data_IF_842764681635
#
_entry.id   IF_842764681635
#
_cell.length_a   1.000
_cell.length_b   1.000
_cell.length_c   1.000
_cell.angle_alpha   90.00
_cell.angle_beta   90.00
_cell.angle_gamma   90.00
#
_symmetry.space_group_name_H-M   'P 1'
#
loop_
_entity.id
_entity.type
_entity.pdbx_description
1 polymer ?
#
# COMPACT_ATOMS: atom_id res chain seq x y z
N UNK A 1 9.63 -14.83 -20.12
CA UNK A 1 8.43 -13.61 -20.31
C UNK A 1 8.67 -12.05 -20.41
N UNK A 2 9.15 -11.27 -21.32
CA UNK A 2 9.67 -10.00 -21.19
C UNK A 2 8.89 -9.02 -20.19
N UNK A 3 8.77 -8.57 -18.90
CA UNK A 3 8.85 -7.21 -18.39
C UNK A 3 7.87 -6.68 -19.35
N UNK A 4 7.69 -5.98 -20.09
CA UNK A 4 7.05 -5.32 -20.46
C UNK A 4 5.52 -6.08 -21.30
N UNK A 5 5.69 -7.24 -21.55
CA UNK A 5 4.16 -8.20 -21.79
C UNK A 5 3.58 -8.33 -20.51
N UNK A 6 4.31 -8.74 -19.73
CA UNK A 6 3.67 -9.65 -18.08
C UNK A 6 2.92 -7.74 -17.65
N UNK A 7 3.79 -6.80 -17.39
CA UNK A 7 3.16 -5.39 -16.92
C UNK A 7 1.90 -4.94 -17.94
N UNK A 8 1.97 -5.24 -18.86
CA UNK A 8 0.94 -4.53 -20.06
C UNK A 8 -0.67 -5.57 -20.11
N UNK A 9 -0.63 -6.88 -19.52
CA UNK A 9 -1.07 -7.98 -19.27
C UNK A 9 -1.89 -7.52 -18.25
N UNK A 10 -1.02 -7.18 -17.29
CA UNK A 10 -1.16 -7.09 -15.75
C UNK A 10 -1.92 -5.73 -15.20
N UNK A 11 -1.93 -4.86 -15.99
CA UNK A 11 -2.68 -3.79 -15.92
C UNK A 11 -3.91 -4.14 -16.85
N UNK A 12 -3.81 -4.60 -17.98
CA UNK A 12 -5.36 -4.99 -18.72
C UNK A 12 -6.11 -5.63 -17.13
N UNK A 13 -5.83 -6.80 -16.79
CA UNK A 13 -6.70 -7.46 -16.02
C UNK A 13 -7.53 -6.81 -14.72
N UNK A 14 -5.90 -6.01 -14.22
CA UNK A 14 -6.67 -5.32 -13.50
C UNK A 14 -7.99 -4.24 -13.76
N UNK A 15 -7.84 -3.47 -14.70
CA UNK A 15 -8.50 -2.79 -14.87
C UNK A 15 -10.36 -3.66 -15.25
N UNK A 16 -9.73 -4.30 -16.08
CA UNK A 16 -11.32 -5.43 -16.76
C UNK A 16 -11.58 -5.71 -15.42
N UNK A 17 -10.85 -6.57 -14.69
CA UNK A 17 -11.78 -7.40 -13.56
C UNK A 17 -12.64 -6.00 -12.62
N UNK A 18 -11.59 -4.48 -12.05
CA UNK A 18 -11.88 -3.84 -11.35
C UNK A 18 -13.36 -3.20 -11.74
N UNK A 19 -13.41 -3.21 -13.42
CA UNK A 19 -14.47 -2.38 -13.71
C UNK A 19 -15.93 -3.44 -13.81
N UNK A 20 -15.56 -5.12 -13.95
CA UNK A 20 -16.43 -6.09 -13.60
C UNK A 20 -16.99 -6.22 -12.28
N UNK A 21 -15.95 -6.21 -11.09
CA UNK A 21 -16.21 -6.07 -10.15
C UNK A 21 -15.61 -8.07 -9.65
N UNK A 22 -15.61 -8.20 -10.68
CA UNK A 22 -14.51 -9.36 -10.52
C UNK A 22 -13.79 -9.61 -9.54
N UNK A 23 -13.56 -10.29 -8.35
CA UNK A 23 -12.96 -11.02 -7.29
C UNK A 23 -12.21 -12.16 -7.42
N UNK A 24 -11.91 -12.71 -8.58
CA UNK A 24 -11.78 -14.15 -8.45
C UNK A 24 -10.05 -13.87 -9.49
N UNK A 25 -10.05 -13.19 -10.42
CA UNK A 25 -8.73 -12.69 -10.59
C UNK A 25 -7.50 -12.08 -9.82
N UNK A 26 -6.19 -11.37 -11.09
CA UNK A 26 -5.26 -10.49 -10.39
C UNK A 26 -5.84 -9.61 -9.18
N UNK A 27 -7.14 -8.47 -9.71
CA UNK A 27 -6.91 -7.69 -9.16
C UNK A 27 -7.57 -7.98 -7.62
N UNK A 28 -8.33 -9.63 -7.46
CA UNK A 28 -8.86 -9.87 -6.52
C UNK A 28 -8.00 -10.67 -5.22
N UNK A 29 -6.86 -11.14 -5.73
CA UNK A 29 -6.09 -11.30 -5.71
C UNK A 29 -4.99 -10.58 -4.65
N UNK A 30 -4.72 -9.68 -5.72
CA UNK A 30 -3.75 -8.26 -5.52
C UNK A 30 -4.46 -7.34 -4.16
N UNK A 31 -5.28 -7.12 -4.49
CA UNK A 31 -6.10 -6.20 -3.27
C UNK A 31 -6.51 -7.08 -1.74
N UNK A 32 -6.80 -8.12 -1.50
CA UNK A 32 -6.87 -9.29 -0.64
C UNK A 32 -5.33 -9.44 0.14
N UNK A 33 -4.41 -9.51 -0.68
CA UNK A 33 -3.07 -10.40 -0.61
C UNK A 33 -2.61 -8.62 0.25
N UNK A 34 -2.61 -7.22 -0.20
CA UNK A 34 -1.93 -6.29 0.27
C UNK A 34 -2.99 -5.81 1.65
N UNK A 35 -4.69 -5.95 1.66
CA UNK A 35 -5.16 -5.46 2.41
C UNK A 35 -4.99 -6.47 4.06
N UNK A 36 -4.42 -7.41 3.47
CA UNK A 36 -4.74 -8.61 4.91
C UNK A 36 -2.62 -8.07 5.11
N UNK A 37 -2.14 -7.81 4.64
CA UNK A 37 -0.47 -8.15 4.96
C UNK A 37 -0.33 -6.54 5.57
N UNK A 38 -0.75 -5.68 4.80
CA UNK A 38 -0.47 -4.14 5.24
C UNK A 38 -1.04 -4.37 6.61
N UNK A 39 -2.47 -3.96 6.77
CA UNK A 39 -3.14 -3.91 8.40
C UNK A 39 -2.46 -5.20 9.63
N UNK A 40 -1.99 -6.27 8.68
CA UNK A 40 -1.15 -7.26 9.65
C UNK A 40 0.03 -6.64 10.56
N UNK A 41 1.05 -5.69 9.36
CA UNK A 41 1.85 -5.04 9.79
C UNK A 41 1.67 -4.01 11.04
N UNK A 42 0.59 -3.04 10.73
CA UNK A 42 -0.05 -2.01 11.44
C UNK A 42 -0.62 -3.20 12.58
N UNK A 43 -0.40 -4.15 13.29
CA UNK A 43 -1.22 -4.81 13.77
C UNK A 43 -2.73 -5.55 14.07
N UNK A 44 -3.25 -5.41 12.76
CA UNK A 44 -4.26 -6.28 13.06
C UNK A 44 -4.71 -7.34 13.46
N UNK A 45 -5.48 -8.03 14.07
CA UNK A 45 -5.68 -9.85 14.25
C UNK A 45 -6.52 -10.76 13.08
N UNK A 46 -7.00 -9.89 12.42
CA UNK A 46 -7.83 -10.56 11.32
C UNK A 46 -6.87 -11.42 10.96
N UNK A 47 -7.20 -12.77 10.46
CA UNK A 47 -6.83 -14.30 9.53
C UNK A 47 -6.82 -13.94 8.04
N UNK A 48 -6.05 -14.40 7.14
CA UNK A 48 -6.21 -14.17 5.91
C UNK A 48 -7.64 -14.64 5.31
N UNK A 49 -7.88 -16.15 6.43
CA UNK A 49 -8.56 -16.46 6.12
C UNK A 49 -10.42 -15.41 6.19
N UNK A 50 -10.19 -14.93 7.33
CA UNK A 50 -11.34 -13.72 7.15
C UNK A 50 -11.05 -12.51 6.83
N UNK A 51 -9.89 -12.14 6.06
CA UNK A 51 -9.63 -11.17 5.27
C UNK A 51 -10.32 -11.33 3.88
N UNK A 52 -10.25 -12.58 3.47
CA UNK A 52 -10.62 -13.27 1.93
C UNK A 52 -12.53 -13.68 2.62
N UNK A 53 -12.95 -13.63 3.59
CA UNK A 53 -14.59 -13.68 3.38
C UNK A 53 -14.85 -12.39 3.48
N UNK A 54 -14.16 -11.25 4.27
CA UNK A 54 -14.43 -9.92 4.18
C UNK A 54 -14.55 -9.29 3.03
N UNK A 55 -13.78 -9.54 2.13
CA UNK A 55 -13.54 -9.19 1.03
C UNK A 55 -14.58 -9.96 -0.07
N UNK A 56 -14.94 -11.40 0.26
CA UNK A 56 -15.54 -11.90 -0.86
C UNK A 56 -17.10 -11.77 -0.58
N UNK A 57 -17.63 -12.12 1.01
CA UNK A 57 -19.12 -11.74 1.00
C UNK A 57 -19.37 -10.64 1.97
N UNK A 58 -19.01 -10.17 2.36
CA UNK A 58 -18.90 -9.06 3.53
C UNK A 58 -18.84 -9.75 4.83
N UNK A 59 -18.78 -10.68 4.81
CA UNK A 59 -18.62 -12.21 6.03
C UNK A 59 -17.52 -12.18 7.12
N UNK A 60 -17.42 -12.50 8.27
CA UNK A 60 -16.74 -12.62 9.26
C UNK A 60 -16.79 -13.80 9.88
N UNK A 61 -15.99 -14.60 9.07
CA UNK A 61 -15.93 -16.25 9.66
C UNK A 61 -15.70 -16.33 11.54
N UNK A 62 -16.31 -17.12 12.42
CA UNK A 62 -16.04 -17.32 13.81
C UNK A 62 -15.25 -19.00 13.79
N UNK A 63 -13.72 -18.66 13.66
CA UNK A 63 -13.50 -20.37 13.65
C UNK A 63 -13.78 -20.99 15.71
N UNK A 64 -13.17 -19.67 16.39
CA UNK A 64 -13.38 -19.66 18.01
C UNK A 64 -14.58 -18.64 18.35
N UNK A 65 -15.13 -19.40 19.57
CA UNK A 65 -16.37 -18.72 19.58
C UNK A 65 -15.99 -17.44 20.54
N UNK A 66 -14.93 -17.54 21.28
CA UNK A 66 -14.42 -16.78 22.21
C UNK A 66 -13.67 -15.72 21.58
N UNK A 67 -13.39 -15.58 20.46
CA UNK A 67 -12.64 -14.54 19.11
C UNK A 67 -13.20 -13.08 19.25
N UNK A 68 -12.76 -12.50 20.11
CA UNK A 68 -12.90 -10.99 19.96
C UNK A 68 -12.47 -10.38 18.67
N UNK A 69 -13.25 -9.74 18.11
CA UNK A 69 -13.27 -8.89 16.77
C UNK A 69 -12.98 -7.42 16.98
N UNK A 70 -11.62 -6.97 17.24
CA UNK A 70 -12.18 -5.67 17.24
C UNK A 70 -12.13 -5.12 15.91
N UNK A 71 -13.29 -3.90 16.37
CA UNK A 71 -13.98 -2.84 15.33
C UNK A 71 -13.37 -2.47 14.47
N UNK A 72 -12.18 -1.68 15.14
CA UNK A 72 -11.42 -1.46 14.06
C UNK A 72 -10.47 -1.51 13.33
N UNK A 73 -10.16 -3.37 13.54
CA UNK A 73 -9.43 -3.93 12.73
C UNK A 73 -10.94 -4.20 11.42
N UNK A 74 -12.05 -4.15 11.25
CA UNK A 74 -12.76 -4.33 10.15
C UNK A 74 -13.01 -3.09 9.52
N UNK A 75 -13.04 -1.96 10.71
CA UNK A 75 -13.16 -0.27 9.57
C UNK A 75 -11.66 -0.52 8.69
N UNK A 76 -10.89 -0.30 8.79
CA UNK A 76 -9.59 -0.31 8.93
C UNK A 76 -9.18 -1.17 7.31
N UNK A 77 -9.71 -2.88 7.50
CA UNK A 77 -9.60 -3.82 6.66
C UNK A 77 -10.36 -2.93 5.19
N UNK A 78 -11.61 -2.37 5.53
CA UNK A 78 -12.85 -1.79 4.45
C UNK A 78 -11.88 -0.35 3.93
N UNK A 79 -11.18 0.22 4.79
CA UNK A 79 -10.35 1.45 4.40
C UNK A 79 -9.74 1.22 3.60
N UNK A 80 -8.46 -0.37 3.49
CA UNK A 80 -8.32 -0.21 2.61
C UNK A 80 -8.55 -0.91 1.36
N UNK A 81 -9.27 -1.94 1.27
CA UNK A 81 -10.45 -2.26 0.29
C UNK A 81 -10.43 -1.23 -0.51
N UNK A 82 -11.42 0.14 -0.02
CA UNK A 82 -11.51 1.84 -0.81
C UNK A 82 -10.45 2.10 -1.39
N UNK A 83 -9.45 1.89 -0.78
CA UNK A 83 -8.00 2.33 -0.56
C UNK A 83 -7.63 2.29 -2.53
N UNK A 84 -7.60 0.47 -2.29
CA UNK A 84 -7.08 0.30 -3.58
C UNK A 84 -7.79 0.59 -4.71
N UNK A 85 -9.46 0.39 -4.38
CA UNK A 85 -10.51 1.03 -5.72
C UNK A 85 -10.30 2.54 -5.81
N UNK A 86 -9.81 3.35 -4.97
CA UNK A 86 -9.35 4.83 -5.34
C UNK A 86 -8.07 4.61 -6.35
N UNK A 87 -7.27 3.78 -5.68
CA UNK A 87 -5.93 3.18 -7.02
C UNK A 87 -6.48 3.00 -8.21
N UNK A 88 -6.83 1.76 -8.38
CA UNK A 88 -7.29 1.28 -9.72
C UNK A 88 -8.50 2.63 -10.63
N UNK A 89 -8.99 3.60 -10.04
CA UNK A 89 -9.64 4.61 -10.68
C UNK A 89 -9.07 5.81 -11.55
N UNK A 90 -7.77 5.67 -10.44
CA UNK A 90 -6.53 6.81 -10.97
C UNK A 90 -5.51 6.45 -11.24
N UNK A 91 -5.70 4.89 -12.16
CA UNK A 91 -4.45 4.28 -12.56
C UNK A 91 -3.70 5.30 -13.94
N UNK A 92 -4.17 5.41 -14.31
CA UNK A 92 -4.11 6.77 -15.74
C UNK A 92 -3.36 7.81 -15.15
N UNK A 93 -3.50 8.30 -13.96
CA UNK A 93 -3.37 9.66 -13.11
C UNK A 93 -2.26 9.57 -12.88
N UNK A 94 -0.67 10.19 -12.88
CA UNK A 94 0.33 10.93 -11.75
C UNK A 94 0.05 11.01 -10.60
N UNK A 95 0.79 10.17 -9.66
CA UNK A 95 0.37 9.90 -8.38
C UNK A 95 0.61 12.08 -8.13
N UNK A 96 -0.16 12.46 -6.94
CA UNK A 96 -0.20 13.76 -6.85
C UNK A 96 -0.49 13.92 -5.07
N UNK A 97 -0.57 14.92 -4.47
CA UNK A 97 -0.77 15.67 -3.36
C UNK A 97 -1.89 14.94 -2.83
N UNK A 98 -3.25 15.29 -3.95
CA UNK A 98 -4.70 14.70 -4.00
C UNK A 98 -4.53 13.36 -3.77
N UNK A 99 -3.95 12.74 -5.08
CA UNK A 99 -4.41 11.36 -4.81
C UNK A 99 -3.95 10.83 -3.64
N UNK A 100 -2.73 11.13 -2.91
CA UNK A 100 -2.14 10.88 -1.88
C UNK A 100 -3.34 10.91 -0.53
N UNK A 101 -3.83 12.10 -0.36
CA UNK A 101 -4.77 12.63 0.43
C UNK A 101 -5.96 12.02 -0.16
N UNK A 102 -6.47 11.91 -0.93
CA UNK A 102 -7.25 10.82 -1.31
C UNK A 102 -7.26 9.24 -0.88
N UNK A 103 -6.00 8.84 -1.05
CA UNK A 103 -5.67 7.02 -0.75
C UNK A 103 -6.12 7.62 0.68
N UNK A 104 -5.42 8.37 1.22
CA UNK A 104 -5.38 8.30 2.57
C UNK A 104 -6.87 9.02 3.22
N UNK A 105 -7.82 9.71 2.79
CA UNK A 105 -9.56 9.51 3.11
C UNK A 105 -9.94 8.49 2.95
N UNK A 106 -10.07 7.61 1.61
CA UNK A 106 -10.94 6.19 1.86
C UNK A 106 -10.20 5.42 2.48
N UNK A 107 -8.90 5.54 3.07
CA UNK A 107 -8.56 4.37 4.12
C UNK A 107 -8.99 4.71 5.83
N UNK A 108 -9.11 6.02 5.91
CA UNK A 108 -9.39 6.13 7.36
C UNK A 108 -10.80 6.88 7.81
N UNK A 109 -11.52 7.45 6.08
CA UNK A 109 -13.08 7.65 6.99
C UNK A 109 -13.83 6.94 7.31
N UNK A 110 -13.88 5.61 7.12
CA UNK A 110 -14.39 4.90 8.01
C UNK A 110 -14.10 4.32 9.43
N UNK A 111 -12.81 4.90 10.03
CA UNK A 111 -12.33 4.37 11.12
C UNK A 111 -13.19 5.69 12.07
N UNK A 112 -13.96 4.75 12.98
CA UNK A 112 -14.59 5.62 14.27
C UNK A 112 -13.51 6.09 14.74
N UNK A 113 -12.55 5.69 15.92
CA UNK A 113 -11.57 6.15 16.50
C UNK A 113 -11.07 7.54 16.02
N UNK A 114 -10.79 7.78 14.57
CA UNK A 114 -9.76 8.44 14.39
C UNK A 114 -10.64 10.29 13.69
N UNK A 115 -11.85 9.49 13.94
CA UNK A 115 -12.95 10.71 13.52
C UNK A 115 -13.26 11.28 15.25
N UNK A 116 -13.44 10.45 16.43
CA UNK A 116 -13.72 10.48 17.82
C UNK A 116 -12.14 11.54 18.28
N UNK A 117 -11.18 11.42 17.71
CA UNK A 117 -10.18 11.76 17.84
C UNK A 117 -9.28 13.41 17.45
N UNK A 118 -10.37 13.69 16.76
CA UNK A 118 -10.75 15.03 15.26
C UNK A 118 -9.26 14.87 14.51
N UNK A 119 -8.93 13.46 13.78
CA UNK A 119 -7.88 13.58 13.15
C UNK A 119 -8.20 14.24 11.73
N UNK A 120 -6.93 14.67 11.09
CA UNK A 120 -7.30 15.47 9.79
C UNK A 120 -7.66 14.36 8.47
N UNK A 121 -8.54 13.59 8.19
CA UNK A 121 -8.72 12.45 7.62
C UNK A 121 -8.61 13.00 6.29
N UNK A 122 -7.75 12.86 5.26
CA UNK A 122 -7.60 12.70 4.24
C UNK A 122 -6.86 14.29 3.92
N UNK A 123 -6.19 15.11 4.84
CA UNK A 123 -5.69 15.84 5.10
C UNK A 123 -4.15 15.63 5.78
N UNK A 124 -3.61 16.57 5.76
CA UNK A 124 -2.04 16.53 6.64
C UNK A 124 -2.18 16.58 7.90
N UNK A 125 -1.00 16.30 9.29
CA UNK A 125 -1.44 16.23 10.53
C UNK A 125 -1.76 17.42 10.88
N UNK A 126 -2.13 17.97 11.83
CA UNK A 126 -2.27 18.92 12.38
C UNK A 126 -1.49 19.34 13.75
N UNK A 127 -0.48 17.78 14.47
CA UNK A 127 -0.02 17.56 15.65
C UNK A 127 1.05 16.71 15.21
N UNK A 128 2.05 17.34 15.98
CA UNK A 128 3.58 16.28 15.69
C UNK A 128 3.25 14.81 16.12
N UNK A 129 3.44 14.10 15.58
CA UNK A 129 3.55 12.44 16.10
C UNK A 129 5.55 12.27 15.77
N UNK A 130 5.18 10.99 16.40
CA UNK A 130 6.86 10.20 16.82
C UNK A 130 6.40 8.62 15.97
N UNK A 131 7.21 8.27 15.07
CA UNK A 131 7.06 6.84 14.86
C UNK A 131 8.40 5.89 15.76
N UNK A 132 8.26 5.32 16.93
CA UNK A 132 9.11 4.70 17.31
C UNK A 132 10.45 5.60 18.27
N UNK A 133 11.32 5.87 17.77
CA UNK A 133 12.40 6.69 18.32
C UNK A 133 12.41 8.09 17.34
N UNK A 134 11.82 8.26 16.02
CA UNK A 134 12.05 9.22 15.23
C UNK A 134 11.19 10.05 15.45
N UNK A 135 11.35 11.70 15.70
CA UNK A 135 10.58 12.36 15.80
C UNK A 135 10.26 12.78 14.03
N UNK A 136 8.75 12.99 13.65
CA UNK A 136 8.84 13.13 12.06
C UNK A 136 8.48 14.57 11.92
N UNK A 137 8.36 15.08 10.74
CA UNK A 137 8.42 16.30 9.99
C UNK A 137 6.97 16.87 11.09
N UNK A 138 7.56 18.07 11.05
CA UNK A 138 6.53 19.39 11.81
C UNK A 138 5.36 19.76 11.65
N UNK A 139 4.29 19.52 11.55
CA UNK A 139 2.65 19.97 10.80
C UNK A 139 2.79 20.86 9.84
N UNK A 140 3.55 22.22 10.32
CA UNK A 140 3.62 23.35 9.28
C UNK A 140 4.85 22.87 8.29
N UNK A 141 5.30 22.02 8.27
CA UNK A 141 7.08 21.50 6.98
C UNK A 141 5.90 20.40 6.17
N UNK A 142 4.75 19.76 6.76
CA UNK A 142 4.97 18.58 5.88
C UNK A 142 4.18 19.01 4.38
N UNK A 143 3.41 20.23 4.25
CA UNK A 143 3.01 20.41 2.95
C UNK A 143 4.48 20.50 1.77
N UNK A 144 5.02 21.50 2.35
CA UNK A 144 6.54 21.61 1.96
C UNK A 144 7.39 20.31 1.11
N UNK A 145 7.55 19.93 2.43
CA UNK A 145 8.31 18.74 2.17
C UNK A 145 7.52 17.59 1.05
N UNK A 146 6.23 17.77 1.24
CA UNK A 146 5.83 16.67 0.18
C UNK A 146 5.75 16.93 -1.42
N UNK A 147 5.16 18.37 -1.43
CA UNK A 147 5.82 18.77 -2.10
C UNK A 147 6.77 18.92 -2.94
N UNK A 148 8.43 18.61 -2.43
CA UNK A 148 9.48 18.45 -2.71
C UNK A 148 10.11 17.25 -3.10
N UNK A 149 8.93 16.31 -2.47
CA UNK A 149 8.74 14.82 -2.64
C UNK A 149 8.78 14.18 -3.98
N UNK A 150 7.35 15.09 -4.33
CA UNK A 150 6.97 14.92 -5.60
C UNK A 150 7.40 15.70 -6.62
N UNK A 151 7.67 16.73 -6.79
CA UNK A 151 8.60 17.21 -7.59
C UNK A 151 10.04 16.43 -8.05
N UNK A 152 10.83 16.21 -6.86
CA UNK A 152 11.79 15.06 -7.34
C UNK A 152 11.67 13.98 -7.91
N UNK A 153 10.32 13.26 -7.44
CA UNK A 153 9.94 12.03 -8.10
C UNK A 153 9.43 12.40 -9.81
N UNK A 154 8.60 13.72 -10.51
CA UNK A 154 8.17 14.05 -11.22
C UNK A 154 8.80 14.45 -12.30
N UNK A 155 10.26 14.88 -11.72
CA UNK A 155 11.49 15.35 -12.49
C UNK A 155 12.57 14.61 -12.91
N UNK A 156 12.18 13.16 -12.18
CA UNK A 156 13.13 12.03 -12.88
C UNK A 156 12.80 11.98 -14.28
N UNK A 157 13.96 11.46 -14.79
CA UNK A 157 13.74 10.68 -16.43
C UNK A 157 13.30 9.50 -16.10
N UNK A 158 13.73 8.81 -15.51
CA UNK A 158 12.91 7.31 -15.37
C UNK A 158 13.35 7.06 -13.65
N UNK A 159 11.42 6.58 -13.67
CA UNK A 159 11.81 5.36 -12.13
C UNK A 159 12.18 4.43 -12.08
N UNK A 160 13.26 3.83 -11.10
CA UNK A 160 13.40 3.00 -11.06
C UNK A 160 12.76 2.01 -9.76
N UNK A 161 13.56 1.00 -9.52
CA UNK A 161 12.95 0.14 -8.13
C UNK A 161 13.80 1.02 -7.22
N UNK A 162 14.63 1.06 -6.83
CA UNK A 162 15.00 2.14 -6.09
C UNK A 162 15.00 3.68 -5.86
N UNK A 163 14.38 4.29 -6.98
CA UNK A 163 13.73 5.13 -6.34
C UNK A 163 12.58 5.07 -5.88
N UNK A 164 11.30 4.07 -6.39
CA UNK A 164 10.23 3.86 -5.36
C UNK A 164 10.99 3.16 -4.11
N UNK A 165 11.84 2.55 -3.43
CA UNK A 165 12.15 2.47 -2.20
C UNK A 165 12.73 3.57 -1.49
N UNK A 166 13.29 4.86 -2.17
CA UNK A 166 13.96 5.91 -1.62
C UNK A 166 12.73 6.60 -1.14
N UNK A 167 11.83 6.54 -2.33
CA UNK A 167 10.28 7.35 -2.48
C UNK A 167 9.67 7.13 -0.72
N UNK A 168 9.34 5.80 -0.58
CA UNK A 168 8.97 4.80 0.26
C UNK A 168 9.34 5.30 1.76
N UNK A 169 10.91 5.20 1.41
CA UNK A 169 11.79 5.90 2.82
C UNK A 169 11.76 7.20 3.62
N UNK A 170 11.44 7.84 2.30
CA UNK A 170 11.06 9.60 2.29
C UNK A 170 9.84 9.38 2.78
N UNK A 171 9.02 9.14 2.45
CA UNK A 171 7.16 9.30 2.82
C UNK A 171 7.54 8.89 4.31
N UNK A 172 7.38 7.71 4.49
CA UNK A 172 7.59 7.18 6.02
C UNK A 172 8.25 8.22 7.00
N UNK A 173 9.28 8.93 6.30
CA UNK A 173 9.93 10.02 7.46
C UNK A 173 9.38 11.24 7.54
N UNK A 174 8.59 11.77 6.41
CA UNK A 174 7.68 12.74 7.01
C UNK A 174 6.98 12.55 7.57
N UNK A 175 6.35 11.37 7.55
CA UNK A 175 4.79 10.60 7.91
C UNK A 175 3.55 11.85 8.35
N UNK A 176 3.28 12.40 7.27
CA UNK A 176 2.54 13.52 6.52
C UNK A 176 1.09 13.41 7.32
N UNK A 177 0.42 12.20 7.28
CA UNK A 177 -0.94 11.99 8.32
C UNK A 177 -0.42 11.92 10.07
N UNK A 178 -1.72 11.62 10.67
CA UNK A 178 -1.83 11.63 11.87
C UNK A 178 -1.28 10.01 12.04
N UNK A 179 -2.40 9.19 11.49
CA UNK A 179 -2.00 8.00 11.39
C UNK A 179 -2.45 7.31 9.67
N UNK A 180 -2.33 6.19 9.90
CA UNK A 180 -2.44 5.50 8.37
C UNK A 180 -0.84 5.48 7.51
N UNK A 181 -0.06 6.32 7.68
CA UNK A 181 1.37 6.05 7.05
C UNK A 181 1.89 5.25 6.09
N UNK A 182 1.53 3.88 6.92
CA UNK A 182 2.66 3.09 6.82
C UNK A 182 2.04 2.02 5.47
N UNK A 183 0.15 2.08 5.55
CA UNK A 183 -0.58 1.85 4.95
C UNK A 183 -0.57 2.38 3.51
N UNK A 184 -0.54 3.87 3.71
CA UNK A 184 -0.69 4.52 2.35
C UNK A 184 0.32 5.02 1.78
N UNK A 185 1.93 4.58 2.55
CA UNK A 185 2.75 4.27 2.04
C UNK A 185 3.06 3.27 1.09
N UNK A 186 2.61 1.96 1.59
CA UNK A 186 2.55 0.83 0.75
C UNK A 186 1.75 0.80 -0.22
N UNK A 187 0.70 1.56 -0.12
CA UNK A 187 -0.16 1.56 -1.71
C UNK A 187 0.50 2.69 -3.03
N UNK A 188 1.12 3.90 -1.88
CA UNK A 188 2.09 4.41 -3.02
C UNK A 188 2.83 3.29 -4.04
N UNK A 189 3.81 2.64 -3.32
CA UNK A 189 4.27 1.91 -4.14
C UNK A 189 3.97 1.23 -4.97
N UNK A 190 2.58 0.60 -4.92
CA UNK A 190 1.97 0.25 -6.09
C UNK A 190 1.56 1.05 -7.03
N UNK A 191 0.97 2.19 -6.84
CA UNK A 191 0.85 3.16 -7.75
C UNK A 191 2.10 3.85 -8.86
N UNK A 192 3.34 3.65 -7.54
CA UNK A 192 4.55 3.73 -8.72
C UNK A 192 5.19 3.20 -9.61
N UNK A 193 4.98 1.56 -9.07
CA UNK A 193 5.06 0.20 -9.76
C UNK A 193 3.84 0.24 -10.93
N UNK A 194 2.55 0.71 -10.76
CA UNK A 194 1.69 0.62 -12.22
C UNK A 194 2.27 1.70 -13.15
N UNK A 195 2.72 3.15 -12.74
CA UNK A 195 2.96 4.02 -13.53
C UNK A 195 4.48 3.69 -14.49
N UNK A 196 4.68 2.94 -13.82
CA UNK A 196 6.35 3.18 -14.77
C UNK A 196 6.62 1.49 -14.96
N UNK A 197 5.75 0.69 -15.24
CA UNK A 197 5.62 -0.43 -15.62
C UNK A 197 6.75 -1.28 -14.84
N UNK A 198 6.74 -1.32 -13.44
CA UNK A 198 7.63 -2.23 -12.99
C UNK A 198 6.34 -3.06 -11.92
N UNK A 199 7.07 -4.01 -11.74
CA UNK A 199 5.96 -4.86 -11.06
C UNK A 199 5.90 -4.36 -9.93
N UNK A 200 4.49 -4.68 -9.28
CA UNK A 200 4.27 -4.42 -8.13
C UNK A 200 4.87 -5.14 -6.96
N UNK A 201 5.24 -4.61 -5.84
CA UNK A 201 5.55 -5.10 -4.52
C UNK A 201 4.43 -5.32 -3.94
N UNK A 202 4.15 -6.38 -3.32
CA UNK A 202 3.19 -6.78 -1.71
C UNK A 202 4.23 -7.03 -0.43
N UNK A 203 4.52 -6.10 0.74
CA UNK A 203 5.23 -6.14 1.33
C UNK A 203 4.90 -7.54 2.71
N UNK A 204 4.89 -8.48 2.97
CA UNK A 204 4.24 -9.59 3.59
C UNK A 204 4.98 -9.41 5.13
N UNK A 205 3.89 -9.86 5.50
CA UNK A 205 3.59 -9.79 7.36
C UNK A 205 4.89 -10.91 8.24
N UNK A 206 4.88 -11.70 7.16
CA UNK A 206 6.28 -12.94 7.49
C UNK A 206 7.53 -12.19 7.39
N UNK A 207 7.32 -10.94 6.55
CA UNK A 207 8.96 -10.48 6.62
C UNK A 207 8.74 -9.09 7.33
N UNK A 208 8.08 -9.29 7.85
CA UNK A 208 7.72 -7.63 9.08
C UNK A 208 9.14 -7.11 9.31
N UNK A 209 10.20 -7.98 9.98
CA UNK A 209 11.36 -7.61 10.71
C UNK A 209 12.17 -7.86 9.30
N UNK A 210 12.31 -7.96 8.85
CA UNK A 210 13.45 -7.83 7.42
C UNK A 210 12.92 -6.41 7.05
N UNK A 211 11.81 -5.86 6.33
CA UNK A 211 11.03 -4.97 5.89
C UNK A 211 11.40 -4.00 6.89
N UNK A 212 11.28 -3.84 8.34
CA UNK A 212 11.42 -2.79 9.37
C UNK A 212 12.85 -2.06 9.22
N UNK A 213 14.11 -3.68 9.33
CA UNK A 213 15.23 -3.49 9.37
C UNK A 213 15.75 -2.40 8.01
N UNK A 214 15.55 -3.00 7.27
CA UNK A 214 16.03 -2.13 5.96
C UNK A 214 15.15 -1.20 5.87
N UNK A 215 13.93 -0.30 6.38
CA UNK A 215 12.73 0.81 6.33
C UNK A 215 14.01 1.15 6.85
N UNK A 216 14.18 0.90 8.07
CA UNK A 216 14.93 1.91 9.24
C UNK A 216 16.56 2.52 9.19
N UNK A 217 16.90 1.55 7.98
CA UNK A 217 18.28 1.58 7.87
C UNK A 217 18.25 2.86 6.79
N UNK A 218 17.37 2.38 5.91
CA UNK A 218 16.98 3.79 4.86
C UNK A 218 16.92 5.03 5.30
N UNK A 219 16.29 5.06 6.30
CA UNK A 219 16.04 6.13 7.19
C UNK A 219 16.34 6.81 7.77
N UNK A 220 17.59 6.43 8.30
CA UNK A 220 18.84 6.74 9.39
C UNK A 220 20.49 7.05 8.59
N UNK A 221 20.23 5.86 7.69
CA UNK A 221 21.32 5.87 6.97
C UNK A 221 21.69 6.60 5.53
N UNK A 222 20.54 6.56 5.01
CA UNK A 222 19.73 6.87 3.39
C UNK A 222 20.43 5.58 2.68
N UNK A 223 20.65 4.55 3.05
CA UNK A 223 20.99 3.53 2.84
C UNK A 223 19.86 2.65 2.05
N UNK A 224 19.68 2.86 0.63
CA UNK A 224 18.23 2.38 0.04
C UNK A 224 18.73 0.98 -0.94
N UNK A 225 19.53 0.39 -0.52
CA UNK A 225 19.96 -0.55 -1.41
C UNK A 225 19.53 -1.86 -0.54
N UNK A 226 19.23 -1.86 0.68
CA UNK A 226 18.93 -3.17 1.43
C UNK A 226 17.26 -3.17 1.25
N UNK A 227 16.66 -2.36 1.41
CA UNK A 227 15.40 -2.19 0.83
C UNK A 227 14.66 -2.33 -0.37
N UNK A 228 15.37 -2.09 -1.32
CA UNK A 228 15.69 -2.20 -2.95
C UNK A 228 15.89 -3.95 -3.29
N UNK A 229 16.67 -4.18 -2.46
CA UNK A 229 16.99 -5.54 -3.03
C UNK A 229 15.50 -6.42 -1.78
N UNK A 230 15.41 -6.25 -1.35
CA UNK A 230 13.87 -6.70 -0.13
C UNK A 230 12.68 -6.61 -1.16
N UNK A 231 12.66 -5.42 -2.12
CA UNK A 231 11.41 -5.19 -3.19
C UNK A 231 11.89 -6.45 -4.39
N UNK A 232 12.64 -6.65 -4.62
CA UNK A 232 12.83 -7.10 -5.72
C UNK A 232 12.69 -8.52 -5.69
N UNK A 233 12.52 -9.22 -4.01
CA UNK A 233 12.64 -10.68 -3.53
C UNK A 233 10.75 -10.28 -3.73
N UNK A 234 10.34 -9.43 -3.31
CA UNK A 234 8.57 -9.27 -2.91
C UNK A 234 8.25 -9.08 -4.00
N UNK A 235 9.17 -8.55 -5.42
CA UNK A 235 8.06 -8.71 -7.23
C UNK A 235 8.47 -9.89 -7.32
N UNK A 236 9.27 -10.56 -7.19
CA UNK A 236 9.55 -12.44 -7.74
C UNK A 236 8.40 -13.07 -7.13
N UNK A 237 8.00 -12.41 -5.79
CA UNK A 237 6.49 -13.46 -5.30
C UNK A 237 5.43 -13.49 -5.83
N UNK A 238 5.32 -11.55 -6.19
CA UNK A 238 4.40 -11.48 -6.52
C UNK A 238 3.88 -11.78 -8.01
N UNK A 239 5.10 -11.57 -8.93
CA UNK A 239 5.02 -12.10 -10.35
C UNK A 239 4.65 -13.38 -10.54
N UNK A 240 5.32 -14.30 -9.65
CA UNK A 240 5.19 -16.08 -9.39
C UNK A 240 3.86 -16.55 -9.22
N UNK A 241 3.02 -15.40 -8.22
CA UNK A 241 1.73 -15.70 -7.65
C UNK A 241 0.77 -15.61 -8.91
N UNK A 242 0.94 -14.50 -9.74
CA UNK A 242 0.10 -13.70 -10.10
C UNK A 242 0.24 -14.37 -12.00
N UNK A 243 1.05 -14.69 -12.25
CA UNK A 243 1.41 -15.61 -13.70
C UNK A 243 0.63 -15.94 -14.15
N UNK A 244 0.06 -17.02 -12.96
CA UNK A 244 -1.15 -18.02 -13.55
C UNK A 244 -3.06 -17.39 -13.88
N UNK A 245 -2.85 -15.67 -13.24
CA UNK A 245 -4.26 -15.18 -13.22
C UNK A 245 -4.02 -14.55 -14.29
N UNK A 246 -2.89 -14.50 -14.84
CA UNK A 246 -2.70 -13.18 -16.05
C UNK A 246 -2.69 -14.04 -17.64
N UNK A 247 -2.14 -15.12 -17.32
CA UNK A 247 -1.61 -16.17 -18.57
C UNK A 247 -2.31 -17.21 -18.23
N UNK A 248 -3.02 -18.10 -19.81
CA UNK A 248 -3.60 -18.94 -19.87
C UNK A 248 -2.07 -19.96 -19.95
N UNK A 249 -2.87 -21.43 -19.34
CA UNK A 249 -1.38 -22.54 -19.65
C UNK A 249 -1.09 -22.79 -20.71
N UNK A 250 -1.90 -22.53 -22.14
CA UNK A 250 -1.14 -22.42 -23.01
C UNK A 250 0.23 -21.86 -23.71
N UNK A 251 0.05 -20.36 -22.22
CA UNK A 251 1.04 -19.13 -22.66
C UNK A 251 2.19 -19.10 -21.61
N UNK A 252 2.11 -19.79 -21.46
CA UNK A 252 3.12 -20.63 -20.13
C UNK A 252 4.53 -20.59 -20.31
#
# INVERSE_FOLDING_TARGET
MENETYMKRLKDRLQIEFKKQDRSGVYGYTQRSMAYNSNRIEGSTLTEKQTASMFETGTLYVDDPDMIFRTKDIEEMNGHFKMFNYVMKCMEKPLSEDIIKNMHKNLKEGVFEDRANGYAIGGWKKRANRVSDIQTTLPQEVPEKIHQLLEKYHNAEKITLYDIAKFHAQFENIHPFQDGNGRVGRMIILKQCLDHNIVPVIIRDIHKAEYNRYLNKAQHEQDYKGLEAYFEKEQKYYQESTIPMIFDFDEL
#
